data_IF_146519092095
#
_entry.id   IF_146519092095
#
_cell.length_a   1.000
_cell.length_b   1.000
_cell.length_c   1.000
_cell.angle_alpha   90.00
_cell.angle_beta   90.00
_cell.angle_gamma   90.00
#
_symmetry.space_group_name_H-M   'P 1'
#
loop_
_entity.id
_entity.type
_entity.pdbx_description
1 polymer ?
#
# COMPACT_ATOMS: atom_id res chain seq x y z
N UNK A 1 53.17 -47.05 59.02
CA UNK A 1 52.54 -46.87 57.47
C UNK A 1 51.22 -46.04 58.19
N UNK A 2 50.99 -44.86 57.54
CA UNK A 2 50.27 -44.50 58.08
C UNK A 2 49.14 -44.27 56.62
N UNK A 3 48.16 -44.61 56.80
CA UNK A 3 47.25 -44.62 55.82
C UNK A 3 46.22 -43.58 55.26
N UNK A 4 47.14 -42.76 54.40
CA UNK A 4 46.31 -41.91 54.06
C UNK A 4 45.16 -42.13 53.16
N UNK A 5 43.86 -41.96 53.76
CA UNK A 5 42.31 -41.55 53.49
C UNK A 5 41.66 -40.51 53.93
N UNK A 6 42.14 -39.19 53.39
CA UNK A 6 41.24 -38.59 53.25
C UNK A 6 40.65 -37.73 51.94
N UNK A 7 39.72 -37.20 51.76
CA UNK A 7 39.05 -36.67 50.11
C UNK A 7 38.74 -37.88 49.10
N UNK A 8 37.76 -39.08 49.64
CA UNK A 8 37.19 -39.81 49.10
C UNK A 8 35.38 -39.41 49.36
N UNK A 9 35.05 -38.86 50.76
CA UNK A 9 34.05 -38.64 50.72
C UNK A 9 33.39 -37.45 50.23
N UNK A 10 33.95 -36.15 50.01
CA UNK A 10 33.35 -34.93 49.32
C UNK A 10 33.46 -35.16 47.58
N UNK A 11 34.60 -35.95 46.96
CA UNK A 11 34.46 -36.08 45.54
C UNK A 11 33.28 -36.58 45.09
N UNK A 12 32.26 -37.44 45.52
CA UNK A 12 31.12 -37.64 45.14
C UNK A 12 30.00 -36.88 45.10
N UNK A 13 29.49 -36.45 45.89
CA UNK A 13 28.76 -35.07 46.13
C UNK A 13 29.20 -34.23 44.69
N UNK A 14 30.08 -33.62 45.09
CA UNK A 14 31.01 -32.56 44.26
C UNK A 14 30.98 -32.67 42.60
N UNK A 15 30.78 -33.71 42.16
CA UNK A 15 31.12 -34.64 40.61
C UNK A 15 29.59 -34.53 40.17
N UNK A 16 28.82 -35.25 41.07
CA UNK A 16 27.24 -34.92 41.18
C UNK A 16 26.61 -33.51 40.79
N UNK A 17 26.73 -32.93 41.90
CA UNK A 17 26.46 -31.26 41.96
C UNK A 17 27.20 -30.57 40.51
N UNK A 18 28.24 -30.99 40.07
CA UNK A 18 28.87 -30.61 38.51
C UNK A 18 28.00 -31.19 37.69
N UNK A 19 27.80 -32.29 37.38
CA UNK A 19 27.12 -33.41 36.51
C UNK A 19 26.05 -32.42 36.11
N UNK A 20 24.99 -32.08 37.23
CA UNK A 20 23.89 -31.83 37.60
C UNK A 20 23.62 -30.12 36.89
N UNK A 21 25.00 -29.59 37.42
CA UNK A 21 24.88 -28.05 36.89
C UNK A 21 25.38 -27.90 35.42
N UNK A 22 26.16 -29.03 34.99
CA UNK A 22 26.29 -28.95 33.63
C UNK A 22 25.02 -29.42 32.28
N UNK A 23 24.54 -30.12 32.92
CA UNK A 23 23.36 -30.80 32.21
C UNK A 23 22.21 -29.81 32.28
N UNK A 24 22.10 -28.83 33.33
CA UNK A 24 21.07 -28.27 33.51
C UNK A 24 21.68 -26.87 32.25
N UNK A 25 22.78 -26.13 32.41
CA UNK A 25 23.01 -25.43 31.64
C UNK A 25 23.06 -26.17 30.27
N UNK A 26 23.41 -27.33 29.41
CA UNK A 26 23.33 -27.51 28.78
C UNK A 26 21.67 -27.52 27.83
N UNK A 27 20.73 -27.96 29.46
CA UNK A 27 19.08 -28.31 28.50
C UNK A 27 18.52 -26.72 28.31
N UNK A 28 18.75 -25.85 29.31
CA UNK A 28 19.06 -24.11 29.43
C UNK A 28 19.06 -23.56 27.67
N UNK A 29 20.35 -24.00 27.32
CA UNK A 29 21.18 -23.63 26.24
C UNK A 29 20.51 -24.25 25.34
N UNK A 30 20.05 -25.92 25.11
CA UNK A 30 19.12 -26.50 24.03
C UNK A 30 17.96 -25.54 24.24
N UNK A 31 16.67 -25.30 24.93
CA UNK A 31 15.86 -25.20 25.25
C UNK A 31 15.72 -23.49 24.33
N UNK A 32 16.42 -22.49 24.92
CA UNK A 32 16.72 -21.22 24.58
C UNK A 32 16.80 -21.59 22.77
N UNK A 33 17.76 -22.23 21.93
CA UNK A 33 18.16 -22.09 20.89
C UNK A 33 17.06 -22.77 20.21
N UNK A 34 16.21 -24.16 20.65
CA UNK A 34 15.00 -24.42 19.98
C UNK A 34 14.14 -23.27 20.13
N UNK A 35 13.63 -22.89 20.74
CA UNK A 35 12.96 -21.71 21.43
C UNK A 35 13.12 -20.69 20.72
N UNK A 36 14.34 -19.90 20.51
CA UNK A 36 14.52 -18.44 19.34
C UNK A 36 14.32 -18.98 18.02
N UNK A 37 14.51 -20.53 17.62
CA UNK A 37 14.29 -20.49 16.25
C UNK A 37 13.18 -21.06 15.73
N UNK A 38 12.03 -21.49 16.42
CA UNK A 38 10.77 -21.93 16.61
C UNK A 38 9.90 -20.65 16.41
N UNK A 39 10.11 -19.60 17.02
CA UNK A 39 10.16 -18.18 17.19
C UNK A 39 10.32 -17.72 16.00
N UNK A 40 11.38 -17.51 15.38
CA UNK A 40 11.82 -16.92 14.09
C UNK A 40 11.21 -17.37 13.28
N UNK A 41 11.13 -18.61 13.19
CA UNK A 41 10.14 -19.51 11.93
C UNK A 41 8.83 -19.08 11.97
N UNK A 42 8.09 -18.90 13.13
CA UNK A 42 6.90 -18.52 13.46
C UNK A 42 6.42 -17.11 12.97
N UNK A 43 7.30 -16.18 13.20
CA UNK A 43 7.28 -14.79 12.90
C UNK A 43 7.67 -14.80 11.62
N UNK A 44 8.39 -15.09 10.33
CA UNK A 44 8.18 -15.23 9.31
C UNK A 44 7.06 -16.03 8.48
N UNK A 45 6.69 -16.88 9.12
CA UNK A 45 5.05 -17.45 8.48
C UNK A 45 4.34 -16.35 8.60
N UNK A 46 3.94 -15.80 9.93
CA UNK A 46 3.30 -14.40 10.24
C UNK A 46 3.56 -13.38 9.45
N UNK A 47 4.51 -12.92 9.21
CA UNK A 47 4.53 -11.68 8.31
C UNK A 47 4.54 -12.20 6.96
N UNK A 48 4.48 -13.33 5.93
CA UNK A 48 4.18 -13.59 4.93
C UNK A 48 2.27 -14.04 4.82
N UNK A 49 1.89 -14.65 6.03
CA UNK A 49 0.64 -14.41 5.99
C UNK A 49 0.14 -13.13 6.12
N UNK A 50 0.41 -12.55 6.69
CA UNK A 50 0.17 -10.67 6.73
C UNK A 50 0.50 -10.39 5.75
N UNK A 51 1.21 -9.96 4.75
CA UNK A 51 1.55 -10.29 3.21
C UNK A 51 0.56 -10.22 2.28
N UNK A 52 0.06 -11.60 2.11
CA UNK A 52 -0.77 -11.83 1.48
C UNK A 52 -2.15 -11.98 1.88
N UNK A 53 -2.67 -11.09 2.93
CA UNK A 53 -3.65 -10.83 3.52
C UNK A 53 -3.83 -9.28 2.93
N UNK A 54 -2.86 -8.49 3.10
CA UNK A 54 -2.88 -7.27 2.57
C UNK A 54 -3.15 -7.06 0.95
N UNK A 55 -2.69 -8.05 0.42
CA UNK A 55 -2.50 -8.18 -1.03
C UNK A 55 -4.31 -8.85 -1.08
N UNK A 56 -5.06 -9.65 -0.85
CA UNK A 56 -6.18 -9.87 -0.87
C UNK A 56 -6.95 -8.54 -0.40
N UNK A 57 -7.03 -7.92 0.83
CA UNK A 57 -7.31 -6.81 0.53
C UNK A 57 -7.06 -5.83 -0.53
N UNK A 58 -6.31 -5.50 -1.11
CA UNK A 58 -6.32 -4.69 -1.99
C UNK A 58 -7.09 -5.65 -3.38
N UNK A 59 -7.05 -6.97 -3.47
CA UNK A 59 -7.91 -7.53 -4.47
C UNK A 59 -9.37 -7.23 -4.55
N UNK A 60 -9.83 -6.89 -3.39
CA UNK A 60 -11.15 -6.84 -2.91
C UNK A 60 -11.33 -5.12 -3.21
N UNK A 61 -10.82 -4.00 -2.40
CA UNK A 61 -10.43 -2.91 -3.20
C UNK A 61 -10.70 -2.98 -4.67
N UNK A 62 -9.79 -3.22 -5.35
CA UNK A 62 -9.93 -3.63 -6.77
C UNK A 62 -10.80 -3.73 -7.60
N UNK A 63 -11.50 -5.26 -6.72
CA UNK A 63 -12.48 -5.70 -7.65
C UNK A 63 -13.93 -4.83 -7.32
N UNK A 64 -13.95 -3.92 -6.52
CA UNK A 64 -15.11 -3.21 -5.87
C UNK A 64 -15.50 -1.60 -6.55
N UNK A 65 -14.05 -1.34 -6.50
CA UNK A 65 -13.53 -0.09 -7.43
C UNK A 65 -13.82 -0.26 -8.69
N UNK A 66 -14.81 1.33 -9.10
CA UNK A 66 -15.72 1.84 -10.48
C UNK A 66 -17.14 0.82 -10.29
N UNK A 67 -17.72 0.03 -8.86
CA UNK A 67 -18.92 -0.34 -9.05
C UNK A 67 -19.65 0.03 -7.72
N UNK A 68 -19.95 1.72 -7.93
CA UNK A 68 -20.82 2.36 -6.95
C UNK A 68 -21.82 1.54 -6.25
N UNK A 69 -21.99 1.48 -4.92
CA UNK A 69 -23.20 0.84 -4.10
C UNK A 69 -22.31 -0.75 -3.90
N UNK A 70 -21.20 -1.11 -4.46
CA UNK A 70 -20.93 -2.47 -3.91
C UNK A 70 -19.88 -2.53 -2.85
N UNK A 71 -20.03 -3.98 -2.26
CA UNK A 71 -19.33 -4.10 -0.93
C UNK A 71 -18.77 -5.30 -0.44
N UNK A 72 -18.10 -5.14 -0.40
CA UNK A 72 -16.99 -6.91 0.21
C UNK A 72 -16.71 -6.81 1.84
N UNK A 73 -16.69 -7.59 2.21
CA UNK A 73 -16.52 -7.79 4.03
C UNK A 73 -14.96 -8.85 3.91
N UNK A 74 -14.28 -7.98 4.33
CA UNK A 74 -12.65 -9.02 4.65
C UNK A 74 -12.65 -9.05 6.44
N UNK A 75 -11.88 -10.60 6.41
CA UNK A 75 -11.43 -10.67 7.37
C UNK A 75 -9.93 -11.04 7.88
N UNK A 76 -9.61 -10.23 9.18
CA UNK A 76 -7.85 -10.77 9.53
C UNK A 76 -7.48 -11.12 10.58
N UNK A 77 -6.83 -12.26 10.39
CA UNK A 77 -6.84 -12.92 11.40
C UNK A 77 -5.52 -12.60 12.48
N UNK A 78 -5.09 -11.75 12.35
CA UNK A 78 -4.36 -10.51 13.33
C UNK A 78 -3.05 -11.46 13.49
N UNK A 79 -1.93 -10.90 12.63
CA UNK A 79 -0.32 -11.66 12.50
C UNK A 79 0.52 -10.81 13.83
N UNK A 80 0.39 -10.55 14.60
CA UNK A 80 1.11 -9.69 16.01
C UNK A 80 1.12 -8.20 14.90
N UNK A 81 1.06 -7.53 14.10
CA UNK A 81 0.90 -6.26 13.97
C UNK A 81 -0.22 -5.48 14.34
N UNK A 82 -0.35 -4.24 13.39
CA UNK A 82 -0.75 -3.25 13.12
C UNK A 82 -1.75 -3.03 11.88
N UNK A 83 -3.56 -2.82 11.97
CA UNK A 83 -3.54 -2.05 10.45
C UNK A 83 -4.24 -0.93 11.37
N UNK A 84 -3.86 0.13 10.26
CA UNK A 84 -4.38 1.72 10.19
C UNK A 84 -4.93 2.04 8.97
N UNK A 85 -5.79 3.00 9.01
CA UNK A 85 -6.16 3.14 7.87
C UNK A 85 -5.41 5.49 8.12
N UNK A 86 -5.24 5.58 7.11
CA UNK A 86 -4.55 7.41 7.24
C UNK A 86 -5.52 7.99 6.04
N UNK A 87 -6.83 8.50 6.38
CA UNK A 87 -7.40 9.17 5.10
C UNK A 87 -7.13 10.38 4.88
N UNK A 88 -6.47 11.44 5.48
CA UNK A 88 -5.88 12.50 5.43
C UNK A 88 -4.51 12.83 4.89
N UNK A 89 -3.68 11.60 5.42
CA UNK A 89 -2.24 11.56 5.37
C UNK A 89 -1.37 12.26 3.84
N UNK A 90 -2.38 11.37 2.90
CA UNK A 90 -2.37 11.07 0.99
C UNK A 90 -2.70 12.45 0.90
N UNK A 91 -1.15 13.60 0.17
CA UNK A 91 -2.57 14.56 -0.60
C UNK A 91 -1.86 14.31 -2.03
N UNK A 92 -3.13 14.43 -3.01
CA UNK A 92 -2.93 14.42 -4.67
C UNK A 92 -3.06 15.45 -5.08
N UNK A 93 -2.21 16.09 -5.65
CA UNK A 93 -2.58 17.69 -6.75
C UNK A 93 -1.99 17.23 -8.15
N UNK A 94 -2.70 17.77 -8.74
CA UNK A 94 -2.75 17.22 -10.55
C UNK A 94 -2.94 18.23 -11.26
N UNK A 95 -2.12 19.05 -11.75
CA UNK A 95 -2.28 20.38 -12.69
C UNK A 95 -1.98 20.14 -14.35
N UNK A 96 -3.18 20.53 -14.67
CA UNK A 96 -3.44 20.30 -16.17
C UNK A 96 -2.93 21.62 -17.02
N UNK A 97 -1.92 21.57 -18.02
CA UNK A 97 -1.47 22.80 -18.82
C UNK A 97 -1.56 22.24 -20.24
N UNK A 98 -1.83 23.23 -21.16
CA UNK A 98 -2.22 23.02 -22.47
C UNK A 98 -1.75 24.16 -23.49
N UNK A 99 -0.78 24.29 -23.67
CA UNK A 99 -0.23 25.81 -24.46
C UNK A 99 -0.08 27.24 -23.37
N UNK A 100 -1.00 28.21 -23.33
CA UNK A 100 -0.85 28.83 -22.42
C UNK A 100 -1.47 28.70 -20.96
N UNK A 101 -2.68 27.37 -21.13
CA UNK A 101 -3.26 27.49 -20.24
C UNK A 101 -2.79 26.24 -18.93
N UNK A 102 -2.88 26.87 -17.39
CA UNK A 102 -2.48 26.20 -16.48
C UNK A 102 -3.38 26.10 -15.55
N UNK A 103 -4.04 24.73 -15.42
CA UNK A 103 -4.67 24.84 -13.66
C UNK A 103 -4.40 23.72 -12.85
N UNK A 104 -4.71 23.88 -11.71
CA UNK A 104 -5.19 22.57 -10.58
C UNK A 104 -6.24 22.05 -11.08
N UNK A 105 -6.47 20.78 -11.19
CA UNK A 105 -7.83 20.08 -11.74
C UNK A 105 -8.06 18.89 -10.63
N UNK A 106 -6.87 18.44 -9.86
CA UNK A 106 -7.45 18.07 -8.36
C UNK A 106 -6.38 18.51 -7.68
N UNK A 107 -6.76 18.97 -6.15
CA UNK A 107 -5.98 18.56 -4.95
C UNK A 107 -7.07 18.79 -4.00
N UNK A 108 -6.82 17.44 -3.40
CA UNK A 108 -7.24 16.79 -1.99
C UNK A 108 -6.18 15.68 -1.82
N UNK A 109 -6.82 15.11 -0.59
CA UNK A 109 -6.30 14.02 -0.05
C UNK A 109 -7.00 12.68 -0.08
N UNK A 110 -6.37 11.77 -0.71
CA UNK A 110 -7.22 10.45 -1.17
C UNK A 110 -6.70 9.14 -0.38
N UNK A 111 -5.71 9.70 0.87
CA UNK A 111 -5.71 8.62 1.83
C UNK A 111 -4.63 7.07 1.56
N UNK A 112 -4.78 6.68 2.12
CA UNK A 112 -3.89 5.54 2.66
C UNK A 112 -4.16 4.44 3.67
N UNK A 113 -3.67 3.11 3.30
CA UNK A 113 -4.17 1.97 4.40
C UNK A 113 -2.30 1.46 4.43
N UNK A 114 -2.04 1.58 6.10
CA UNK A 114 -1.15 1.06 6.69
C UNK A 114 -1.56 -0.41 7.59
N UNK A 115 -0.18 -1.55 7.43
CA UNK A 115 -0.27 -2.50 8.06
C UNK A 115 0.77 -2.51 8.59
N UNK A 116 1.48 -2.53 9.98
CA UNK A 116 2.51 -2.82 10.73
C UNK A 116 3.25 -4.46 10.92
N UNK A 117 3.78 -4.97 10.12
CA UNK A 117 4.45 -6.08 9.76
C UNK A 117 5.34 -6.76 11.50
N UNK A 118 4.57 -7.85 11.55
CA UNK A 118 5.55 -8.26 12.70
C UNK A 118 6.85 -8.44 12.68
N UNK A 119 7.52 -8.61 14.07
CA UNK A 119 8.90 -7.89 13.92
C UNK A 119 9.62 -9.56 13.39
N UNK A 120 10.58 -9.33 11.90
CA UNK A 120 11.08 -10.67 11.42
C UNK A 120 12.47 -10.08 10.88
N UNK A 121 13.10 -11.26 11.07
CA UNK A 121 14.45 -10.83 10.35
C UNK A 121 14.66 -10.72 8.96
N UNK A 122 13.84 -10.79 8.09
CA UNK A 122 13.90 -10.16 6.91
C UNK A 122 13.71 -8.81 6.45
N UNK A 123 14.43 -8.25 6.14
CA UNK A 123 14.84 -7.12 5.39
C UNK A 123 14.02 -6.67 3.90
N UNK A 124 12.71 -6.61 3.91
CA UNK A 124 12.32 -6.40 2.15
C UNK A 124 11.84 -4.72 2.52
N UNK A 125 12.80 -3.95 3.42
CA UNK A 125 12.47 -2.42 3.00
C UNK A 125 12.54 -1.98 1.79
N UNK A 126 11.62 -1.25 0.91
CA UNK A 126 12.13 -0.87 -0.22
C UNK A 126 11.48 -1.63 -1.57
N UNK A 127 11.03 -2.69 -1.08
CA UNK A 127 10.49 -3.65 -2.21
C UNK A 127 8.68 -3.34 -2.62
N UNK A 128 8.57 -2.89 -3.39
CA UNK A 128 7.13 -3.51 -3.99
C UNK A 128 6.32 -4.25 -4.63
N UNK A 129 5.41 -4.95 -3.53
CA UNK A 129 4.40 -6.01 -3.56
C UNK A 129 3.65 -5.96 -4.74
N UNK A 130 3.49 -4.50 -5.23
CA UNK A 130 2.28 -4.01 -6.14
C UNK A 130 2.25 -3.07 -6.65
N UNK A 131 2.74 -2.76 -7.89
CA UNK A 131 3.23 -1.95 -8.62
C UNK A 131 4.59 -1.27 -8.80
N UNK A 132 4.82 0.30 -8.31
CA UNK A 132 6.20 0.91 -8.85
C UNK A 132 5.89 1.84 -7.91
N UNK A 133 7.28 2.67 -8.07
CA UNK A 133 7.36 3.77 -7.66
C UNK A 133 7.03 5.22 -7.91
N UNK A 134 6.65 4.72 -9.52
CA UNK A 134 6.10 6.31 -9.86
C UNK A 134 4.72 6.75 -9.86
N UNK A 135 4.75 8.18 -9.56
CA UNK A 135 3.35 8.45 -9.01
C UNK A 135 2.23 8.65 -9.71
N UNK A 136 2.21 8.24 -11.13
CA UNK A 136 1.56 8.42 -12.13
C UNK A 136 1.78 7.17 -12.92
N UNK A 137 0.44 6.50 -13.50
CA UNK A 137 0.64 5.61 -14.72
C UNK A 137 -0.77 6.23 -15.88
N UNK A 138 0.84 6.11 -17.36
CA UNK A 138 0.60 6.52 -18.29
C UNK A 138 -0.20 4.92 -19.19
N UNK A 139 -0.16 3.95 -18.80
CA UNK A 139 -0.45 2.48 -19.28
C UNK A 139 -1.61 1.74 -19.08
N UNK A 140 -2.56 1.76 -19.57
CA UNK A 140 -3.87 0.83 -19.50
C UNK A 140 -3.61 -0.44 -18.67
N UNK A 141 -2.57 -1.38 -18.84
CA UNK A 141 -2.34 -2.62 -18.28
C UNK A 141 -1.26 -2.65 -16.60
N UNK A 142 -0.74 -1.12 -16.54
CA UNK A 142 -0.38 -0.80 -15.33
C UNK A 142 -1.09 -0.66 -14.29
N UNK A 143 -0.91 -1.56 -12.82
CA UNK A 143 -2.03 -1.71 -11.60
C UNK A 143 -1.42 -0.27 -11.01
N UNK A 144 -2.79 0.85 -11.02
CA UNK A 144 -2.85 2.10 -10.44
C UNK A 144 -2.56 1.89 -8.56
N UNK A 145 -2.60 0.13 -7.96
CA UNK A 145 -2.03 0.09 -6.96
C UNK A 145 -0.53 0.74 -6.41
N UNK A 146 -0.30 1.03 -5.61
CA UNK A 146 1.47 1.13 -5.05
C UNK A 146 1.00 0.35 -3.86
N UNK A 147 1.55 -0.33 -3.58
CA UNK A 147 2.12 -1.14 -2.01
C UNK A 147 3.15 -2.01 -2.25
N UNK A 148 4.10 -1.44 -1.14
CA UNK A 148 5.20 -1.61 -0.98
C UNK A 148 5.48 -1.52 0.42
N UNK A 149 6.80 -2.64 1.42
CA UNK A 149 7.34 -1.99 2.50
C UNK A 149 7.99 -1.21 2.52
N UNK A 150 7.82 -0.32 3.64
CA UNK A 150 8.52 0.73 3.75
C UNK A 150 8.49 0.79 5.68
N UNK A 151 9.75 1.88 6.35
CA UNK A 151 9.92 1.82 7.40
C UNK A 151 8.98 3.20 8.08
N UNK A 152 8.07 2.98 9.37
CA UNK A 152 6.96 3.93 9.35
C UNK A 152 6.97 3.72 10.97
N UNK A 153 7.44 4.81 11.63
CA UNK A 153 7.73 4.98 13.15
C UNK A 153 8.36 4.11 13.80
N UNK A 154 9.53 3.65 13.08
CA UNK A 154 10.39 2.92 13.53
C UNK A 154 10.19 0.95 13.00
N UNK A 155 8.72 0.41 12.79
CA UNK A 155 8.63 -0.65 12.07
C UNK A 155 8.46 -0.83 10.87
N UNK A 156 8.42 -2.22 10.45
CA UNK A 156 8.58 -2.19 9.16
C UNK A 156 6.80 -2.28 8.74
N UNK A 157 6.80 -1.51 7.89
CA UNK A 157 5.01 -1.30 7.24
C UNK A 157 4.50 -1.61 5.79
N UNK A 158 3.70 -2.29 5.82
CA UNK A 158 3.39 -2.67 4.15
C UNK A 158 2.34 -1.93 4.17
N UNK A 159 2.74 -0.56 3.18
CA UNK A 159 1.25 0.44 2.82
C UNK A 159 1.18 0.20 1.33
N UNK A 160 0.09 0.65 1.76
CA UNK A 160 -0.96 0.57 0.47
C UNK A 160 -1.87 1.78 0.30
N UNK A 161 -1.73 2.13 -0.75
CA UNK A 161 -1.92 3.10 -1.38
C UNK A 161 -2.48 3.08 -3.10
N UNK A 162 -2.86 4.64 -3.53
CA UNK A 162 -3.49 4.55 -4.91
C UNK A 162 -2.23 5.57 -5.83
N UNK A 163 -2.50 5.37 -7.05
CA UNK A 163 -1.69 6.93 -7.90
C UNK A 163 -2.71 6.76 -9.05
N UNK A 164 -2.87 8.27 -9.56
CA UNK A 164 -3.72 7.93 -10.60
C UNK A 164 -3.43 7.35 -12.37
N UNK A 165 -4.33 6.80 -12.94
CA UNK A 165 -4.00 6.48 -13.82
C UNK A 165 -4.88 7.72 -15.14
N UNK A 166 -3.70 7.59 -16.09
CA UNK A 166 -4.12 8.87 -16.92
C UNK A 166 -4.23 8.17 -18.91
N UNK A 167 -5.09 8.75 -18.97
CA UNK A 167 -5.57 7.58 -20.51
C UNK A 167 -5.80 9.29 -21.37
N UNK A 168 -5.70 8.87 -22.48
CA UNK A 168 -5.69 9.86 -23.69
C UNK A 168 -6.31 9.14 -25.13
N UNK A 169 -7.21 9.42 -25.65
CA UNK A 169 -7.72 8.92 -26.92
C UNK A 169 -8.46 10.13 -27.56
N UNK A 170 -8.37 9.88 -29.17
CA UNK A 170 -9.27 10.64 -30.25
C UNK A 170 -10.53 10.04 -29.90
N UNK A 171 -11.57 10.84 -29.92
CA UNK A 171 -13.18 10.82 -30.21
C UNK A 171 -13.45 11.43 -31.70
N UNK A 172 -14.34 10.75 -32.70
CA UNK A 172 -14.66 11.87 -33.63
C UNK A 172 -16.17 11.49 -33.50
N UNK A 173 -17.00 13.23 -33.64
CA UNK A 173 -17.92 13.41 -33.20
C UNK A 173 -18.49 14.43 -34.77
N UNK A 174 -19.64 13.85 -35.30
CA UNK A 174 -20.30 14.55 -36.49
C UNK A 174 -19.38 15.45 -36.74
N UNK A 175 -18.31 15.63 -37.64
CA UNK A 175 -17.48 16.09 -38.17
C UNK A 175 -16.16 17.02 -37.28
N UNK A 176 -15.97 16.71 -35.99
CA UNK A 176 -15.61 17.21 -34.81
C UNK A 176 -14.22 16.51 -34.27
N UNK A 177 -13.38 16.97 -34.42
CA UNK A 177 -12.25 15.43 -33.63
C UNK A 177 -12.09 16.79 -32.04
N UNK A 178 -12.30 15.52 -31.09
CA UNK A 178 -12.01 15.64 -29.75
C UNK A 178 -11.26 14.93 -29.16
N UNK A 179 -9.95 15.48 -28.82
CA UNK A 179 -8.95 15.35 -27.58
C UNK A 179 -9.69 14.60 -26.57
N UNK A 180 -10.10 13.69 -25.95
CA UNK A 180 -10.50 13.06 -25.07
C UNK A 180 -9.02 12.36 -23.76
N UNK A 181 -8.60 13.37 -22.83
CA UNK A 181 -8.24 12.77 -21.46
C UNK A 181 -8.57 12.85 -20.17
N UNK A 182 -8.73 11.72 -19.85
CA UNK A 182 -9.28 10.41 -18.67
C UNK A 182 -8.27 10.04 -17.53
N UNK A 183 -8.49 10.85 -16.15
CA UNK A 183 -7.78 10.72 -15.44
C UNK A 183 -8.71 9.99 -14.28
N UNK A 184 -8.74 8.68 -14.16
CA UNK A 184 -9.15 8.17 -12.97
C UNK A 184 -8.19 8.39 -11.32
N UNK A 185 -8.89 7.88 -10.28
CA UNK A 185 -8.75 8.70 -8.97
C UNK A 185 -9.68 7.33 -8.12
N UNK A 186 -8.53 6.12 -7.57
CA UNK A 186 -9.23 5.64 -5.93
C UNK A 186 -8.66 6.70 -5.03
N UNK A 187 -9.91 7.11 -4.49
CA UNK A 187 -10.09 7.95 -3.25
C UNK A 187 -10.12 7.08 -2.20
N UNK A 188 -9.50 6.98 -0.69
CA UNK A 188 -9.75 6.34 0.31
C UNK A 188 -10.37 7.49 1.29
N UNK A 189 -9.95 8.75 1.06
CA UNK A 189 -10.58 9.52 2.78
C UNK A 189 -11.88 9.17 3.12
N UNK A 190 -12.77 8.63 2.42
CA UNK A 190 -13.71 8.48 2.73
C UNK A 190 -13.70 7.16 4.26
N UNK A 191 -12.66 6.43 3.91
CA UNK A 191 -12.61 5.84 5.15
C UNK A 191 -12.23 6.52 7.32
N UNK A 192 -13.08 5.72 7.48
CA UNK A 192 -12.97 5.60 9.27
C UNK A 192 -11.38 6.06 9.54
N UNK A 193 -10.91 6.55 10.78
CA UNK A 193 -9.94 6.40 11.07
C UNK A 193 -9.83 5.15 12.09
N UNK A 194 -8.90 4.26 11.48
CA UNK A 194 -8.95 2.97 12.40
C UNK A 194 -7.96 2.15 12.60
N UNK A 195 -7.70 1.91 13.89
CA UNK A 195 -6.85 1.36 14.61
C UNK A 195 -7.05 -0.21 15.38
N UNK A 196 -6.65 -1.28 14.54
CA UNK A 196 -6.37 -2.42 15.11
C UNK A 196 -5.41 -3.04 15.40
N UNK A 197 -5.32 -4.21 16.26
CA UNK A 197 -4.67 -4.96 16.59
C UNK A 197 -4.85 -6.56 17.42
N UNK A 198 -4.85 -7.17 16.20
CA UNK A 198 -5.07 -8.62 16.40
C UNK A 198 -6.12 -9.11 15.10
N UNK A 199 -6.81 -9.70 15.41
CA UNK A 199 -8.07 -10.34 14.42
C UNK A 199 -9.02 -9.03 14.28
N UNK A 200 -9.39 -9.35 13.09
CA UNK A 200 -10.79 -7.31 12.59
C UNK A 200 -11.06 -8.23 12.08
N UNK A 201 -12.23 -7.49 11.30
CA UNK A 201 -13.04 -7.30 9.86
C UNK A 201 -13.41 -6.04 9.00
N UNK A 202 -12.75 -6.19 8.13
CA UNK A 202 -13.34 -4.61 7.55
C UNK A 202 -14.50 -4.59 6.16
N UNK A 203 -15.16 -4.02 6.14
CA UNK A 203 -16.09 -3.66 5.07
C UNK A 203 -15.39 -2.59 4.34
N UNK A 204 -15.40 -2.66 3.10
CA UNK A 204 -14.68 -1.78 1.64
C UNK A 204 -15.91 -1.91 0.77
N UNK A 205 -16.36 -0.41 0.80
CA UNK A 205 -17.24 0.06 -0.08
C UNK A 205 -17.05 0.78 -0.72
N UNK A 206 -17.56 0.44 -2.40
CA UNK A 206 -17.49 1.73 -3.14
C UNK A 206 -18.56 2.51 -3.01
N UNK A 207 -18.84 3.96 -2.90
CA UNK A 207 -19.13 4.90 -1.68
C UNK A 207 -20.15 5.34 -3.46
N UNK A 208 -19.78 6.17 -4.22
CA UNK A 208 -20.12 6.62 -5.19
C UNK A 208 -18.39 6.83 -6.41
N UNK A 209 -19.01 7.29 -7.85
CA UNK A 209 -18.35 8.08 -8.57
C UNK A 209 -18.32 9.02 -9.10
N UNK A 210 -17.43 10.35 -8.55
CA UNK A 210 -17.70 11.52 -8.52
C UNK A 210 -17.10 12.11 -10.19
N UNK A 211 -17.53 12.76 -10.91
CA UNK A 211 -17.05 13.22 -12.51
C UNK A 211 -16.64 14.28 -12.59
N UNK A 212 -15.84 15.33 -12.74
CA UNK A 212 -15.77 16.70 -13.46
C UNK A 212 -14.93 17.06 -14.72
N UNK A 213 -16.01 17.77 -15.85
CA UNK A 213 -15.60 17.00 -17.23
C UNK A 213 -15.49 18.99 -18.10
N UNK A 214 -14.36 18.91 -18.18
CA UNK A 214 -14.05 20.47 -18.66
C UNK A 214 -13.63 20.57 -20.27
N UNK A 215 -14.14 21.11 -20.89
CA UNK A 215 -13.78 21.32 -22.39
C UNK A 215 -13.04 22.68 -22.87
N UNK A 216 -12.31 22.60 -22.97
CA UNK A 216 -11.37 23.90 -24.18
C UNK A 216 -11.68 23.57 -26.04
N UNK A 217 -11.54 25.01 -26.45
CA UNK A 217 -12.00 25.02 -27.74
C UNK A 217 -10.22 25.18 -27.96
N UNK A 218 -9.63 24.77 -28.55
CA UNK A 218 -8.58 25.07 -29.07
C UNK A 218 -8.23 25.77 -30.21
N UNK A 219 -8.32 27.87 -29.64
CA UNK A 219 -7.80 28.64 -30.82
C UNK A 219 -6.34 28.80 -30.82
N UNK A 220 -5.81 27.62 -30.46
CA UNK A 220 -4.28 28.09 -31.10
C UNK A 220 -3.82 26.27 -31.37
N UNK A 221 -2.76 26.09 -32.28
CA UNK A 221 -2.04 25.08 -32.48
C UNK A 221 -1.19 24.51 -31.40
N UNK A 222 -2.01 23.83 -30.54
CA UNK A 222 -1.24 23.00 -29.35
C UNK A 222 -1.34 21.48 -29.93
N UNK A 223 -0.20 21.14 -30.18
CA UNK A 223 0.26 19.67 -30.66
C UNK A 223 0.44 18.42 -28.93
N UNK A 224 0.43 19.01 -27.95
CA UNK A 224 0.32 18.75 -26.54
C UNK A 224 -0.75 18.82 -25.61
N UNK A 225 -1.09 18.10 -24.57
CA UNK A 225 -1.20 18.72 -22.97
C UNK A 225 -0.13 17.54 -22.17
N UNK A 226 -0.37 18.43 -21.10
CA UNK A 226 1.00 17.90 -19.85
C UNK A 226 0.49 17.72 -18.62
N UNK A 227 0.27 16.57 -17.78
CA UNK A 227 -0.78 16.79 -16.73
C UNK A 227 0.62 16.41 -15.38
N UNK A 228 1.06 17.53 -14.98
CA UNK A 228 2.00 17.26 -13.97
C UNK A 228 1.02 16.61 -12.67
N UNK A 229 1.67 15.51 -11.82
CA UNK A 229 1.09 14.71 -10.99
C UNK A 229 1.60 14.77 -10.06
N UNK A 230 1.41 15.46 -8.84
CA UNK A 230 2.31 15.24 -7.40
C UNK A 230 1.82 15.01 -5.90
N UNK A 231 2.50 13.67 -5.63
CA UNK A 231 1.33 12.74 -4.62
C UNK A 231 2.80 12.35 -3.77
N UNK A 232 2.84 12.61 -2.25
CA UNK A 232 3.98 12.35 -1.11
C UNK A 232 4.76 13.19 -1.69
N UNK A 233 4.91 14.12 -1.72
CA UNK A 233 6.11 15.71 -2.62
C UNK A 233 6.44 14.70 -3.80
N UNK A 234 6.43 13.57 -4.62
CA UNK A 234 6.68 12.87 -5.34
C UNK A 234 6.47 13.70 -7.17
N UNK A 235 6.82 14.47 -7.84
CA UNK A 235 6.46 15.01 -8.75
C UNK A 235 6.83 14.14 -10.26
N UNK A 236 5.77 13.97 -11.21
CA UNK A 236 6.28 13.31 -12.40
C UNK A 236 4.73 14.38 -13.32
N UNK A 237 5.60 14.49 -14.33
CA UNK A 237 4.91 15.13 -15.89
C UNK A 237 4.79 14.28 -16.70
N UNK A 238 3.57 13.93 -17.03
CA UNK A 238 2.68 13.01 -18.46
C UNK A 238 2.73 13.97 -19.02
N UNK A 239 2.98 13.46 -20.60
CA UNK A 239 2.81 14.74 -21.80
C UNK A 239 1.99 13.37 -23.03
N UNK A 240 0.80 14.34 -23.14
CA UNK A 240 0.01 13.91 -24.01
C UNK A 240 0.27 13.87 -25.74
N UNK A 241 -0.02 13.21 -26.79
CA UNK A 241 -0.07 13.67 -27.63
C UNK A 241 -1.50 14.54 -27.63
N UNK A 242 -1.81 16.05 -28.56
CA UNK A 242 -2.91 16.08 -29.23
C UNK A 242 -3.08 16.00 -30.49
N UNK A 243 -4.38 16.18 -31.02
CA UNK A 243 -4.46 16.00 -32.68
C UNK A 243 -4.96 16.94 -32.99
N UNK A 244 -4.81 17.90 -33.79
CA UNK A 244 -4.95 19.46 -34.00
C UNK A 244 -5.26 19.57 -36.16
N UNK A 245 -5.68 18.62 -36.53
CA UNK A 245 -6.25 18.29 -37.75
C UNK A 245 -7.62 18.97 -37.52
N UNK A 246 -7.52 20.27 -38.38
CA UNK A 246 -8.79 21.27 -38.47
C UNK A 246 -9.37 22.03 -37.35
N UNK A 247 -9.89 22.96 -37.99
CA UNK A 247 -10.68 24.20 -37.22
C UNK A 247 -11.35 24.15 -35.78
N UNK A 248 -12.59 23.21 -35.84
CA UNK A 248 -12.53 23.23 -34.44
C UNK A 248 -12.15 21.75 -33.82
N UNK A 249 -11.05 21.67 -33.50
CA UNK A 249 -10.45 20.80 -32.44
C UNK A 249 -10.46 20.97 -31.13
N UNK A 250 -11.61 20.41 -29.96
CA UNK A 250 -11.62 19.99 -28.50
C UNK A 250 -10.78 19.51 -27.74
N UNK A 251 -10.53 20.26 -26.51
CA UNK A 251 -9.99 19.59 -25.98
C UNK A 251 -10.98 19.17 -24.43
N UNK A 252 -11.53 17.62 -24.50
CA UNK A 252 -11.67 17.64 -22.82
C UNK A 252 -11.45 16.93 -21.77
N UNK A 253 -11.09 17.18 -20.90
CA UNK A 253 -10.48 16.85 -19.45
C UNK A 253 -11.76 16.12 -18.69
N UNK A 254 -11.84 15.04 -18.49
CA UNK A 254 -12.33 14.00 -17.84
C UNK A 254 -11.86 13.18 -16.20
N UNK A 255 -12.09 13.88 -15.52
CA UNK A 255 -11.67 13.50 -13.82
C UNK A 255 -12.62 12.45 -13.02
N UNK A 256 -12.61 10.90 -13.11
CA UNK A 256 -13.18 10.27 -12.45
C UNK A 256 -12.43 10.50 -10.74
N UNK A 257 -13.43 10.51 -9.50
CA UNK A 257 -12.93 9.77 -8.35
C UNK A 257 -13.57 8.70 -7.90
N UNK A 258 -12.81 7.43 -7.80
CA UNK A 258 -13.51 6.61 -7.31
C UNK A 258 -13.80 6.60 -5.85
N UNK A 259 -14.89 6.95 -5.07
CA UNK A 259 -14.59 7.26 -3.18
C UNK A 259 -14.84 5.83 -2.86
N UNK A 260 -14.05 5.43 -2.02
CA UNK A 260 -13.98 3.83 -1.45
C UNK A 260 -13.68 4.23 -0.12
N UNK A 261 -14.70 3.33 0.84
CA UNK A 261 -14.29 3.93 2.12
C UNK A 261 -14.13 2.38 2.97
N UNK A 262 -13.39 2.48 3.28
CA UNK A 262 -12.77 1.66 4.49
C UNK A 262 -13.45 1.60 5.98
N UNK A 263 -14.09 0.85 6.74
CA UNK A 263 -15.30 0.45 7.49
C UNK A 263 -14.98 -0.34 8.65
N UNK A 264 -15.07 -0.31 9.72
CA UNK A 264 -15.24 -1.32 10.50
C UNK A 264 -16.70 -2.24 10.50
N UNK A 265 -16.46 -3.73 10.79
CA UNK A 265 -17.69 -4.70 10.89
C UNK A 265 -17.82 -4.69 12.51
N UNK A 266 -18.72 -4.00 13.28
CA UNK A 266 -19.32 -4.38 14.92
C UNK A 266 -20.49 -5.66 14.54
N UNK A 267 -20.52 -6.25 15.38
CA UNK A 267 -20.93 -7.57 15.73
C UNK A 267 -22.22 -7.26 17.06
#
# INVERSE_FOLDING_TARGET
MRGKNLDKGLATPVSLSFLIFSFTILTVATYYVSFSSVSVKSSRIRYVAAKQDVLSLESAIHSISWSPGSSIVKEFRGYGGKFETHPDDRILTINFSMGSLSEIVFNSSIGYLGYEAPPTDINEVGLYLRGDAEPVVNQSFLGTTQMYIRVYNGSQEIYLGYRPLIASFTSSLQNNQINIIRIFIINLNSSENLLFTGGFRLRIRCLNITSCVKTYNLTESVSSASIKVTIDGETRCVTLPLSSEETFTLARLEVFVCNVKVEEVNI
#
